data_IF_166349335407
#
_entry.id   IF_166349335407
#
_cell.length_a   1.000
_cell.length_b   1.000
_cell.length_c   1.000
_cell.angle_alpha   90.00
_cell.angle_beta   90.00
_cell.angle_gamma   90.00
#
_symmetry.space_group_name_H-M   'P 1'
#
loop_
_entity.id
_entity.type
_entity.pdbx_description
1 polymer ?
#
# COMPACT_ATOMS: atom_id res chain seq x y z
N UNK A 1 -61.79 12.59 -11.89
CA UNK A 1 -61.73 11.07 -12.35
C UNK A 1 -61.34 11.12 -13.74
N UNK A 2 -61.21 12.47 -14.38
CA UNK A 2 -60.54 12.58 -15.55
C UNK A 2 -59.17 12.13 -15.73
N UNK A 3 -58.49 12.50 -14.95
CA UNK A 3 -56.68 12.47 -14.94
C UNK A 3 -56.13 11.41 -14.76
N UNK A 4 -56.86 10.05 -13.98
CA UNK A 4 -57.00 9.00 -14.32
C UNK A 4 -57.05 8.36 -15.77
N UNK A 5 -57.99 8.65 -16.50
CA UNK A 5 -58.43 8.11 -17.76
C UNK A 5 -57.36 8.25 -19.08
N UNK A 6 -56.85 9.57 -18.48
CA UNK A 6 -56.09 10.33 -19.31
C UNK A 6 -54.29 9.69 -20.19
N UNK A 7 -54.12 9.57 -18.47
CA UNK A 7 -52.77 8.57 -18.29
C UNK A 7 -52.90 6.88 -18.76
N UNK A 8 -53.75 6.41 -18.50
CA UNK A 8 -54.45 5.20 -18.98
C UNK A 8 -54.47 4.60 -20.64
N UNK A 9 -55.26 6.12 -21.46
CA UNK A 9 -55.35 6.16 -22.26
C UNK A 9 -53.70 6.32 -22.95
N UNK A 10 -53.70 7.18 -22.89
CA UNK A 10 -51.93 7.82 -23.73
C UNK A 10 -50.95 6.27 -22.54
N UNK A 11 -50.84 5.85 -22.19
CA UNK A 11 -49.94 4.06 -21.81
C UNK A 11 -50.44 2.93 -22.77
N UNK A 12 -51.97 3.15 -23.21
CA UNK A 12 -52.29 2.05 -24.05
C UNK A 12 -51.64 2.40 -25.12
N UNK A 13 -51.59 3.52 -26.16
CA UNK A 13 -51.60 3.96 -27.05
C UNK A 13 -50.31 3.76 -27.34
N UNK A 14 -49.12 3.96 -26.45
CA UNK A 14 -47.63 4.11 -26.02
C UNK A 14 -47.67 2.28 -26.08
N UNK A 15 -48.22 1.16 -25.34
CA UNK A 15 -48.20 -0.14 -26.06
C UNK A 15 -48.60 -0.23 -27.40
N UNK A 16 -49.54 0.15 -27.76
CA UNK A 16 -50.09 -0.10 -29.08
C UNK A 16 -49.02 0.32 -30.30
N UNK A 17 -48.54 2.00 -29.72
CA UNK A 17 -47.72 2.03 -31.34
C UNK A 17 -45.96 1.04 -31.11
N UNK A 18 -45.95 0.54 -29.67
CA UNK A 18 -44.35 0.17 -29.51
C UNK A 18 -44.72 -1.51 -30.52
N UNK A 19 -46.03 -2.18 -29.70
CA UNK A 19 -45.81 -3.13 -30.58
C UNK A 19 -46.21 -3.08 -32.08
N UNK A 20 -47.01 -2.32 -32.56
CA UNK A 20 -47.22 -2.03 -33.95
C UNK A 20 -45.48 -1.80 -34.80
N UNK A 21 -44.65 -0.95 -33.82
CA UNK A 21 -43.29 -1.12 -34.51
C UNK A 21 -42.73 -2.58 -34.56
N UNK A 22 -42.78 -3.14 -33.39
CA UNK A 22 -42.30 -4.67 -33.39
C UNK A 22 -42.41 -5.27 -34.21
N UNK A 23 -43.68 -5.25 -35.48
CA UNK A 23 -44.32 -6.29 -35.90
C UNK A 23 -44.46 -5.49 -37.15
N UNK A 24 -44.30 -4.51 -37.20
CA UNK A 24 -44.43 -3.47 -39.03
C UNK A 24 -43.93 -4.40 -40.04
N UNK A 25 -43.21 -5.09 -39.88
CA UNK A 25 -42.61 -6.06 -41.01
C UNK A 25 -44.00 -7.20 -41.39
N UNK A 26 -43.85 -7.78 -40.54
CA UNK A 26 -44.77 -9.20 -40.52
C UNK A 26 -46.10 -8.75 -40.92
N UNK A 27 -46.66 -7.35 -40.60
CA UNK A 27 -47.64 -6.87 -40.97
C UNK A 27 -47.94 -6.39 -42.96
N UNK A 28 -46.59 -5.73 -43.39
CA UNK A 28 -46.45 -5.78 -44.39
C UNK A 28 -46.08 -6.94 -44.95
N UNK A 29 -45.48 -7.68 -44.53
CA UNK A 29 -45.22 -9.37 -45.44
C UNK A 29 -46.57 -10.06 -45.88
N UNK A 30 -47.33 -9.74 -44.97
CA UNK A 30 -49.23 -10.20 -44.80
C UNK A 30 -49.81 -9.69 -45.48
N UNK A 31 -49.91 -8.01 -45.34
CA UNK A 31 -50.24 -7.11 -46.78
C UNK A 31 -50.09 -7.56 -48.16
N UNK A 32 -48.89 -7.41 -48.31
CA UNK A 32 -48.28 -7.44 -49.77
C UNK A 32 -48.70 -9.01 -50.03
N UNK A 33 -48.90 -10.08 -49.20
CA UNK A 33 -49.67 -11.65 -49.75
C UNK A 33 -50.78 -11.86 -50.25
N UNK A 34 -51.79 -10.83 -48.82
CA UNK A 34 -53.16 -10.60 -49.02
C UNK A 34 -53.60 -9.57 -50.46
N UNK A 35 -53.00 -8.53 -51.00
CA UNK A 35 -52.44 -8.03 -52.50
C UNK A 35 -52.65 -8.90 -53.40
N UNK A 36 -51.26 -9.88 -52.95
CA UNK A 36 -51.17 -10.38 -54.50
C UNK A 36 -52.81 -11.54 -54.85
N UNK A 37 -52.99 -11.98 -53.35
CA UNK A 37 -54.18 -13.26 -53.26
C UNK A 37 -55.27 -12.70 -54.12
N UNK A 38 -55.90 -11.51 -53.85
CA UNK A 38 -57.15 -10.34 -53.88
C UNK A 38 -56.79 -9.88 -55.32
N UNK A 39 -55.27 -10.03 -56.06
CA UNK A 39 -54.52 -9.77 -57.78
C UNK A 39 -55.41 -10.83 -58.29
N UNK A 40 -54.86 -12.16 -58.31
CA UNK A 40 -54.78 -13.11 -58.59
C UNK A 40 -56.22 -13.53 -58.32
N UNK A 41 -56.89 -13.35 -57.63
CA UNK A 41 -58.40 -13.46 -57.61
C UNK A 41 -59.17 -12.82 -58.57
N UNK A 42 -59.03 -11.35 -58.73
CA UNK A 42 -59.72 -10.68 -59.63
C UNK A 42 -59.46 -10.90 -61.21
N UNK A 43 -58.30 -11.04 -60.94
CA UNK A 43 -57.86 -11.12 -62.73
C UNK A 43 -58.28 -12.85 -63.00
N UNK A 44 -58.96 -13.37 -62.82
CA UNK A 44 -59.18 -14.61 -62.99
C UNK A 44 -61.03 -14.75 -62.92
N UNK A 45 -61.60 -14.86 -63.95
CA UNK A 45 -63.10 -14.74 -64.00
C UNK A 45 -63.01 -16.87 -63.45
N UNK A 46 -63.70 -16.28 -62.57
CA UNK A 46 -63.96 -18.02 -61.74
C UNK A 46 -65.05 -19.08 -62.08
N UNK A 47 -64.27 -19.23 -63.20
CA UNK A 47 -65.49 -20.90 -63.62
C UNK A 47 -64.90 -21.97 -63.52
N UNK A 48 -65.76 -22.09 -62.23
CA UNK A 48 -65.57 -23.47 -61.27
C UNK A 48 -65.78 -24.90 -61.97
N UNK A 49 -66.41 -24.72 -63.67
CA UNK A 49 -65.69 -25.95 -64.41
C UNK A 49 -64.97 -26.08 -65.53
N UNK A 50 -63.82 -25.23 -65.21
CA UNK A 50 -62.78 -25.54 -65.94
C UNK A 50 -61.78 -25.85 -65.03
N UNK A 51 -60.79 -27.02 -65.73
CA UNK A 51 -59.46 -27.50 -65.00
C UNK A 51 -58.76 -26.60 -64.57
N UNK A 52 -58.19 -26.40 -63.09
CA UNK A 52 -57.12 -25.42 -62.66
C UNK A 52 -56.39 -25.41 -63.62
N UNK A 53 -55.50 -24.41 -63.83
CA UNK A 53 -54.43 -24.06 -64.63
C UNK A 53 -53.48 -23.52 -63.65
N UNK A 54 -52.26 -24.39 -64.28
CA UNK A 54 -50.78 -25.11 -63.67
C UNK A 54 -50.29 -24.01 -63.75
N UNK A 55 -50.15 -22.91 -64.96
CA UNK A 55 -49.50 -21.69 -65.43
C UNK A 55 -49.60 -20.70 -64.60
N UNK A 56 -50.92 -20.45 -63.99
CA UNK A 56 -51.21 -19.73 -63.67
C UNK A 56 -50.76 -19.24 -62.24
N UNK A 57 -50.91 -20.81 -61.44
CA UNK A 57 -50.28 -21.45 -60.20
C UNK A 57 -48.89 -21.39 -60.33
N UNK A 58 -48.11 -21.14 -61.20
CA UNK A 58 -46.79 -21.57 -61.01
C UNK A 58 -46.69 -19.52 -60.94
N UNK A 59 -46.94 -19.34 -61.52
CA UNK A 59 -46.43 -17.64 -61.74
C UNK A 59 -47.06 -16.81 -60.55
N UNK A 60 -47.96 -17.09 -60.19
CA UNK A 60 -48.42 -16.69 -58.34
C UNK A 60 -47.38 -17.61 -57.68
N UNK A 61 -46.89 -18.53 -57.66
CA UNK A 61 -45.94 -19.65 -56.72
C UNK A 61 -44.32 -18.75 -56.93
N UNK A 62 -43.86 -18.19 -58.28
CA UNK A 62 -42.76 -17.21 -58.46
C UNK A 62 -42.67 -15.64 -57.88
N UNK A 63 -44.39 -15.43 -57.86
CA UNK A 63 -44.11 -13.91 -57.29
C UNK A 63 -43.82 -14.54 -56.14
N UNK A 64 -44.91 -14.86 -55.17
CA UNK A 64 -44.72 -15.51 -53.84
C UNK A 64 -43.54 -15.82 -53.39
N UNK A 65 -42.85 -16.75 -54.13
CA UNK A 65 -41.38 -17.06 -53.29
C UNK A 65 -40.78 -16.14 -53.63
N UNK A 66 -40.23 -15.58 -54.85
CA UNK A 66 -39.09 -15.22 -55.44
C UNK A 66 -39.49 -12.88 -54.52
N UNK A 67 -40.83 -11.97 -54.35
CA UNK A 67 -41.03 -10.97 -53.80
C UNK A 67 -40.92 -11.13 -52.17
N UNK A 68 -42.05 -12.22 -51.73
CA UNK A 68 -42.34 -12.20 -50.15
C UNK A 68 -41.07 -12.56 -49.79
N UNK A 69 -40.11 -13.78 -50.23
CA UNK A 69 -39.17 -14.86 -49.41
C UNK A 69 -38.01 -13.69 -49.83
N UNK A 70 -37.92 -13.14 -50.68
CA UNK A 70 -36.43 -12.27 -50.69
C UNK A 70 -36.90 -10.83 -49.52
N UNK A 71 -37.97 -9.94 -49.31
CA UNK A 71 -38.31 -9.67 -48.50
C UNK A 71 -38.27 -9.98 -46.74
N UNK A 72 -38.58 -11.28 -46.68
CA UNK A 72 -38.69 -11.82 -45.42
C UNK A 72 -37.06 -12.26 -44.81
N UNK A 73 -36.43 -12.83 -45.82
CA UNK A 73 -34.72 -13.07 -45.93
C UNK A 73 -34.41 -11.63 -45.52
N UNK A 74 -34.53 -10.40 -45.95
CA UNK A 74 -34.42 -9.85 -45.69
C UNK A 74 -34.14 -8.79 -44.20
N UNK A 75 -35.37 -9.22 -43.89
CA UNK A 75 -35.68 -8.81 -42.78
C UNK A 75 -35.23 -9.84 -41.78
N UNK A 76 -35.65 -11.23 -41.72
CA UNK A 76 -34.51 -11.94 -41.13
C UNK A 76 -33.30 -11.28 -40.59
N UNK A 77 -32.27 -10.92 -41.88
CA UNK A 77 -30.95 -10.33 -41.69
C UNK A 77 -30.92 -9.40 -41.00
N UNK A 78 -31.81 -8.29 -40.96
CA UNK A 78 -31.83 -7.42 -39.99
C UNK A 78 -31.90 -7.25 -38.76
N UNK A 79 -33.07 -8.57 -38.70
CA UNK A 79 -33.06 -8.78 -37.43
C UNK A 79 -32.35 -9.50 -36.54
N UNK A 80 -31.48 -10.44 -37.44
CA UNK A 80 -29.60 -11.07 -37.27
C UNK A 80 -29.09 -10.37 -36.42
N UNK A 81 -28.82 -9.14 -37.53
CA UNK A 81 -27.57 -8.07 -37.61
C UNK A 81 -28.00 -7.74 -36.08
N UNK A 82 -29.02 -6.90 -35.61
CA UNK A 82 -29.74 -6.40 -34.41
C UNK A 82 -29.42 -7.34 -33.32
N UNK A 83 -29.93 -8.61 -32.99
CA UNK A 83 -29.60 -9.73 -32.20
C UNK A 83 -27.71 -9.40 -31.73
N UNK A 84 -27.25 -9.48 -32.90
CA UNK A 84 -25.68 -9.68 -33.00
C UNK A 84 -25.29 -8.47 -32.35
N UNK A 85 -25.50 -7.58 -32.59
CA UNK A 85 -25.21 -5.91 -31.67
C UNK A 85 -25.52 -6.20 -30.58
N UNK A 86 -26.53 -6.88 -30.08
CA UNK A 86 -27.26 -6.66 -28.52
C UNK A 86 -26.24 -7.81 -27.81
N UNK A 87 -26.07 -8.91 -28.58
CA UNK A 87 -25.17 -9.70 -27.98
C UNK A 87 -23.69 -9.26 -27.61
N UNK A 88 -22.76 -8.38 -28.96
CA UNK A 88 -22.01 -8.02 -28.27
C UNK A 88 -21.79 -7.20 -27.36
N UNK A 89 -23.12 -6.20 -27.04
CA UNK A 89 -22.75 -4.88 -26.32
C UNK A 89 -22.78 -5.87 -24.71
N UNK A 90 -23.86 -6.85 -24.67
CA UNK A 90 -23.90 -8.03 -23.76
C UNK A 90 -22.94 -8.87 -23.14
N UNK A 91 -21.75 -9.13 -23.84
CA UNK A 91 -20.76 -9.99 -23.75
C UNK A 91 -19.71 -8.95 -23.21
N UNK A 92 -19.67 -7.48 -23.65
CA UNK A 92 -19.00 -6.49 -23.54
C UNK A 92 -19.14 -6.40 -21.84
N UNK A 93 -20.18 -5.74 -21.18
CA UNK A 93 -20.58 -6.28 -19.83
C UNK A 93 -20.31 -7.10 -19.28
N UNK A 94 -20.68 -8.41 -19.48
CA UNK A 94 -20.28 -9.67 -18.79
C UNK A 94 -18.72 -9.66 -18.86
N UNK A 95 -17.82 -9.26 -19.45
CA UNK A 95 -16.62 -9.06 -19.45
C UNK A 95 -16.27 -8.33 -18.56
N UNK A 96 -16.67 -7.03 -18.63
CA UNK A 96 -16.76 -5.80 -17.57
C UNK A 96 -17.14 -6.49 -16.01
N UNK A 97 -18.43 -7.29 -15.82
CA UNK A 97 -18.65 -7.55 -14.56
C UNK A 97 -17.88 -8.71 -14.07
N UNK A 98 -17.40 -9.83 -15.20
CA UNK A 98 -16.18 -10.74 -14.74
C UNK A 98 -15.09 -10.48 -14.30
N UNK A 99 -14.58 -9.60 -14.97
CA UNK A 99 -13.53 -8.89 -14.32
C UNK A 99 -13.49 -7.80 -13.04
N UNK A 100 -14.77 -7.69 -12.87
CA UNK A 100 -14.41 -6.82 -11.82
C UNK A 100 -14.91 -7.65 -10.36
N UNK A 101 -16.00 -9.13 -10.37
CA UNK A 101 -16.14 -9.91 -9.69
C UNK A 101 -15.25 -10.99 -9.74
N UNK A 102 -13.85 -10.60 -10.60
CA UNK A 102 -12.36 -11.84 -10.12
C UNK A 102 -11.57 -10.66 -8.83
N UNK A 103 -11.75 -9.92 -9.71
CA UNK A 103 -10.86 -8.39 -8.58
C UNK A 103 -11.61 -8.36 -6.89
N UNK A 104 -12.79 -8.44 -7.04
CA UNK A 104 -13.69 -8.66 -5.98
C UNK A 104 -13.27 -10.04 -5.09
N UNK A 105 -13.19 -11.16 -5.59
CA UNK A 105 -13.06 -12.75 -5.07
C UNK A 105 -11.43 -12.63 -4.68
N UNK A 106 -10.78 -12.25 -5.70
CA UNK A 106 -9.19 -12.49 -5.08
C UNK A 106 -8.74 -11.30 -4.01
N UNK A 107 -9.33 -10.47 -3.40
CA UNK A 107 -9.38 -9.27 -2.61
C UNK A 107 -10.13 -10.52 -1.38
N UNK A 108 -11.15 -10.64 -1.29
CA UNK A 108 -11.83 -11.82 -0.54
C UNK A 108 -10.64 -12.65 0.24
N UNK A 109 -10.54 -13.50 -1.11
CA UNK A 109 -8.76 -14.79 -0.85
C UNK A 109 -8.08 -13.70 -0.62
N UNK A 110 -7.72 -13.02 -0.95
CA UNK A 110 -6.18 -12.47 0.29
C UNK A 110 -6.85 -11.74 1.72
N UNK A 111 -8.01 -10.89 1.90
CA UNK A 111 -8.69 -10.89 3.17
C UNK A 111 -8.78 -12.08 4.01
N UNK A 112 -9.49 -12.99 3.80
CA UNK A 112 -9.30 -14.68 4.78
C UNK A 112 -7.99 -14.92 4.92
N UNK A 113 -6.72 -14.86 3.60
CA UNK A 113 -5.83 -15.38 4.28
C UNK A 113 -5.01 -14.64 5.40
N UNK A 114 -5.09 -13.15 4.88
CA UNK A 114 -4.52 -12.26 5.93
C UNK A 114 -5.11 -12.44 7.17
N UNK A 115 -6.47 -12.54 7.65
CA UNK A 115 -6.74 -12.89 8.60
C UNK A 115 -6.61 -14.19 9.64
N UNK A 116 -6.43 -15.13 8.69
CA UNK A 116 -5.72 -16.39 9.19
C UNK A 116 -4.46 -16.33 9.95
N UNK A 117 -3.59 -15.82 8.82
CA UNK A 117 -2.04 -15.11 9.49
C UNK A 117 -2.02 -14.68 10.57
N UNK A 118 -2.76 -13.90 10.73
CA UNK A 118 -3.07 -12.56 11.83
C UNK A 118 -3.34 -13.70 13.23
N UNK A 119 -4.48 -14.22 13.17
CA UNK A 119 -5.09 -14.87 13.86
C UNK A 119 -3.80 -16.42 14.68
N UNK A 120 -3.20 -17.04 13.64
CA UNK A 120 -1.61 -17.11 13.89
C UNK A 120 -0.77 -16.91 14.55
N UNK A 121 -0.56 -15.47 14.08
CA UNK A 121 0.58 -14.54 14.66
C UNK A 121 0.04 -14.26 16.13
N UNK A 122 -0.98 -14.31 16.74
CA UNK A 122 -1.42 -13.50 17.57
C UNK A 122 -1.24 -14.58 18.61
N UNK A 123 -1.16 -16.07 18.63
CA UNK A 123 -1.17 -17.41 19.33
C UNK A 123 0.53 -17.55 19.32
N UNK A 124 1.14 -17.30 18.55
CA UNK A 124 2.74 -17.02 18.67
C UNK A 124 2.98 -16.12 19.39
N UNK A 125 2.78 -15.34 19.11
CA UNK A 125 2.84 -14.01 20.31
C UNK A 125 2.52 -13.85 22.02
N UNK A 126 1.78 -14.80 21.60
CA UNK A 126 1.45 -15.03 23.43
C UNK A 126 2.60 -15.61 23.94
N UNK A 127 3.32 -17.25 23.01
CA UNK A 127 4.46 -17.40 23.39
C UNK A 127 5.71 -16.83 23.84
N UNK A 128 6.09 -16.00 23.01
CA UNK A 128 6.80 -15.06 22.91
C UNK A 128 7.36 -14.03 23.62
N UNK A 129 5.83 -13.54 24.08
CA UNK A 129 5.23 -12.41 25.56
C UNK A 129 6.36 -13.03 26.37
N UNK A 130 6.25 -14.22 26.97
CA UNK A 130 6.61 -14.57 28.18
C UNK A 130 8.35 -14.72 28.07
N UNK A 131 8.74 -14.40 27.21
CA UNK A 131 10.30 -14.31 27.06
C UNK A 131 11.01 -13.51 27.61
N UNK A 132 10.41 -12.10 27.83
CA UNK A 132 10.49 -10.96 28.46
C UNK A 132 12.06 -10.49 27.72
N UNK A 133 12.45 -9.31 28.17
CA UNK A 133 13.74 -8.91 27.63
C UNK A 133 14.93 -9.20 28.67
N UNK A 134 14.56 -10.52 29.68
CA UNK A 134 15.49 -10.67 30.72
C UNK A 134 16.97 -10.78 30.14
N UNK A 135 17.04 -11.48 28.64
CA UNK A 135 18.40 -11.75 28.24
C UNK A 135 19.14 -10.74 28.02
N UNK A 136 18.35 -9.53 28.09
CA UNK A 136 18.67 -7.80 28.11
C UNK A 136 19.18 -7.27 29.15
N UNK A 137 19.03 -8.11 30.20
CA UNK A 137 19.18 -6.86 31.53
C UNK A 137 20.28 -7.34 32.30
N UNK A 138 21.44 -7.90 32.00
CA UNK A 138 22.69 -7.94 32.47
C UNK A 138 23.87 -7.54 30.84
N UNK A 139 23.11 -6.98 30.31
CA UNK A 139 23.71 -6.73 29.42
C UNK A 139 25.03 -5.12 29.34
N UNK A 140 26.02 -5.44 28.95
CA UNK A 140 27.15 -4.23 29.86
C UNK A 140 28.20 -4.19 28.64
N UNK A 141 28.26 -3.28 28.36
CA UNK A 141 29.36 -3.28 26.98
C UNK A 141 30.67 -2.70 27.47
N UNK A 142 31.67 -2.81 26.93
CA UNK A 142 33.11 -2.06 27.74
C UNK A 142 33.25 -1.18 25.98
N UNK A 143 32.53 -0.97 25.32
CA UNK A 143 33.08 -0.74 24.05
C UNK A 143 32.63 0.87 23.69
N UNK A 144 32.97 1.76 23.37
CA UNK A 144 32.66 3.16 23.25
C UNK A 144 31.99 3.30 22.42
N UNK A 145 32.31 3.15 20.79
CA UNK A 145 31.86 3.30 19.06
C UNK A 145 30.68 2.14 19.08
N UNK A 146 29.82 3.40 18.96
CA UNK A 146 28.35 2.49 18.98
C UNK A 146 28.41 1.24 17.82
N UNK A 147 28.89 1.28 16.27
CA UNK A 147 29.31 -0.17 16.04
C UNK A 147 29.48 -1.41 16.08
N UNK A 148 30.61 -1.22 17.62
CA UNK A 148 31.06 -2.47 18.25
C UNK A 148 29.56 -2.31 19.58
N UNK A 149 29.19 -1.58 20.15
CA UNK A 149 28.16 -1.78 20.82
C UNK A 149 27.53 -2.75 19.80
N UNK A 150 26.80 -2.20 18.97
CA UNK A 150 25.89 -2.83 17.83
C UNK A 150 25.77 -4.56 17.64
N UNK A 151 27.41 -4.42 17.54
CA UNK A 151 27.71 -6.29 17.27
C UNK A 151 27.46 -6.89 18.51
N UNK A 152 28.21 -6.30 19.06
CA UNK A 152 28.18 -6.85 20.75
C UNK A 152 26.54 -7.37 21.27
N UNK A 153 25.98 -6.27 21.12
CA UNK A 153 24.59 -6.55 21.55
C UNK A 153 24.15 -7.60 20.08
N UNK A 154 24.38 -7.64 19.23
CA UNK A 154 23.37 -8.89 17.89
C UNK A 154 24.57 -9.99 18.62
N UNK A 155 25.45 -10.18 18.98
CA UNK A 155 25.81 -11.29 19.35
C UNK A 155 25.26 -12.01 20.71
N UNK A 156 24.74 -10.82 21.45
CA UNK A 156 23.65 -11.35 22.90
C UNK A 156 22.77 -11.75 22.20
N UNK A 157 22.24 -11.15 21.47
CA UNK A 157 20.82 -11.54 20.89
C UNK A 157 20.82 -13.31 20.42
N UNK A 158 22.05 -13.26 19.37
CA UNK A 158 22.38 -14.65 19.08
C UNK A 158 22.14 -15.92 19.82
N UNK A 159 23.30 -15.44 20.71
CA UNK A 159 22.86 -16.64 21.77
C UNK A 159 21.99 -17.07 22.75
N UNK A 160 21.08 -15.62 22.64
CA UNK A 160 19.46 -15.61 23.14
C UNK A 160 18.73 -16.90 22.04
N UNK A 161 18.74 -16.47 20.68
CA UNK A 161 17.88 -16.89 19.67
C UNK A 161 18.06 -18.46 19.65
N UNK A 162 19.39 -19.00 19.82
CA UNK A 162 19.87 -20.36 19.96
C UNK A 162 19.64 -21.04 20.95
N UNK A 163 19.42 -20.30 21.87
CA UNK A 163 18.63 -21.57 23.02
C UNK A 163 17.20 -21.41 23.23
N UNK A 164 16.51 -20.13 22.62
CA UNK A 164 14.79 -20.18 22.17
C UNK A 164 14.69 -20.61 20.81
N UNK A 165 15.73 -21.02 19.85
CA UNK A 165 15.20 -21.35 18.34
C UNK A 165 14.16 -22.10 17.90
N UNK A 166 13.46 -23.04 18.86
CA UNK A 166 12.42 -23.35 18.22
C UNK A 166 11.31 -22.78 18.29
N UNK A 167 10.91 -21.85 18.87
CA UNK A 167 10.72 -21.04 19.30
C UNK A 167 10.17 -19.80 18.57
N UNK A 168 11.46 -19.13 18.43
CA UNK A 168 11.70 -17.81 17.18
C UNK A 168 11.83 -17.75 16.16
N UNK A 169 12.47 -19.09 15.37
CA UNK A 169 12.02 -19.70 14.89
C UNK A 169 10.67 -19.34 13.88
N UNK A 170 10.20 -20.23 14.29
CA UNK A 170 8.21 -20.10 14.30
C UNK A 170 7.86 -19.12 14.06
N UNK A 171 8.26 -17.91 15.30
CA UNK A 171 7.13 -16.70 15.13
C UNK A 171 8.45 -16.00 14.04
N UNK A 172 9.27 -15.84 13.69
CA UNK A 172 9.97 -15.16 12.46
C UNK A 172 9.39 -15.73 10.78
N UNK A 173 9.51 -16.52 11.28
CA UNK A 173 8.81 -17.20 9.46
C UNK A 173 7.47 -17.18 9.31
N UNK A 174 6.89 -16.76 10.53
CA UNK A 174 5.32 -16.39 10.26
C UNK A 174 5.30 -14.90 9.76
N UNK A 175 6.20 -14.01 11.12
CA UNK A 175 6.13 -12.71 9.99
C UNK A 175 6.48 -12.60 8.73
N UNK A 176 7.67 -13.10 8.56
CA UNK A 176 8.07 -13.29 7.23
C UNK A 176 7.10 -13.67 6.60
N UNK A 177 6.29 -14.67 6.93
CA UNK A 177 4.95 -15.22 5.56
C UNK A 177 4.26 -14.03 5.80
N UNK A 178 3.86 -13.60 6.90
CA UNK A 178 2.56 -12.41 6.68
C UNK A 178 3.07 -10.84 5.70
N UNK A 179 4.41 -10.38 5.68
CA UNK A 179 4.81 -9.92 4.92
C UNK A 179 5.22 -10.02 3.67
N UNK A 180 5.14 -11.30 3.19
CA UNK A 180 5.48 -12.00 1.67
C UNK A 180 4.01 -11.99 1.34
N UNK A 181 2.82 -12.40 2.28
CA UNK A 181 1.80 -12.46 1.83
C UNK A 181 1.18 -10.93 1.44
N UNK A 182 1.33 -10.03 2.12
CA UNK A 182 1.08 -8.70 1.79
C UNK A 182 1.49 -8.03 0.61
N UNK A 183 2.90 -8.54 0.48
CA UNK A 183 4.38 -7.67 -0.22
C UNK A 183 3.63 -8.34 -2.13
N UNK A 184 3.31 -9.89 -1.99
CA UNK A 184 2.84 -10.59 -3.03
C UNK A 184 1.03 -10.27 -3.88
N UNK A 185 0.57 -9.77 -2.76
CA UNK A 185 -0.94 -9.51 -3.21
C UNK A 185 -1.12 -8.95 -4.49
N UNK A 186 -1.92 -9.10 -5.36
CA UNK A 186 -2.27 -8.42 -6.77
C UNK A 186 -3.23 -7.09 -6.44
N UNK A 187 -2.74 -6.16 -5.35
CA UNK A 187 -3.45 -5.11 -5.12
C UNK A 187 -2.59 -3.67 -5.38
N UNK A 188 -3.08 -2.72 -5.09
CA UNK A 188 -1.99 -1.53 -5.18
C UNK A 188 -1.20 -1.02 -3.82
N UNK A 189 -0.44 -0.58 -4.16
CA UNK A 189 1.03 -0.06 -3.00
C UNK A 189 -0.13 0.67 -2.10
N UNK A 190 -0.80 1.03 -2.65
CA UNK A 190 -1.47 1.92 -1.19
C UNK A 190 -2.16 0.95 -0.10
N UNK A 191 -3.06 -0.16 -0.62
CA UNK A 191 -3.60 -0.98 -0.12
C UNK A 191 -2.84 -1.90 0.28
N UNK A 192 -1.70 -2.39 -0.16
CA UNK A 192 -0.46 -3.11 0.84
C UNK A 192 0.35 -2.29 1.88
N UNK A 193 0.25 -0.97 1.68
CA UNK A 193 0.96 -0.02 3.06
C UNK A 193 -0.54 -0.07 3.91
N UNK A 194 -1.71 0.04 3.53
CA UNK A 194 -2.85 0.15 4.67
C UNK A 194 -2.43 -1.59 5.20
N UNK A 195 -2.34 -2.65 4.80
CA UNK A 195 -2.25 -3.81 5.75
C UNK A 195 -1.04 -4.09 6.10
N UNK A 196 0.21 -3.70 5.78
CA UNK A 196 1.54 -3.77 6.46
C UNK A 196 1.29 -2.61 7.86
N UNK A 197 0.53 -1.46 7.67
CA UNK A 197 -0.26 -0.57 9.17
C UNK A 197 -0.41 -1.47 9.79
N UNK A 198 -1.92 -2.19 9.58
CA UNK A 198 -2.39 -2.85 10.34
C UNK A 198 -1.94 -3.90 11.21
N UNK A 199 -0.82 -4.68 10.78
CA UNK A 199 -0.36 -5.52 11.10
C UNK A 199 0.89 -4.84 11.72
N UNK A 200 1.49 -3.90 11.32
CA UNK A 200 2.21 -3.47 12.19
C UNK A 200 2.00 -2.82 13.94
N UNK A 201 0.22 -2.50 14.03
CA UNK A 201 0.10 -2.37 15.22
C UNK A 201 -0.58 -3.52 15.91
N UNK A 202 -0.17 -4.59 15.52
CA UNK A 202 -0.22 -5.59 16.35
C UNK A 202 0.99 -6.23 16.99
N UNK A 203 2.29 -5.56 16.82
CA UNK A 203 3.79 -5.66 16.68
C UNK A 203 3.84 -4.54 18.56
N UNK A 204 4.35 -5.87 19.34
CA UNK A 204 4.37 -4.75 20.69
C UNK A 204 5.97 -4.46 20.54
N UNK A 205 6.56 -3.44 21.84
CA UNK A 205 7.89 -3.27 21.44
C UNK A 205 8.76 -3.86 21.66
N UNK A 206 8.42 -5.09 22.78
CA UNK A 206 9.80 -6.05 22.91
C UNK A 206 10.24 -7.02 21.64
N UNK A 207 8.67 -7.23 21.12
CA UNK A 207 8.88 -7.79 19.33
C UNK A 207 9.75 -7.17 18.76
N UNK A 208 9.37 -5.56 18.54
CA UNK A 208 10.26 -4.58 17.66
C UNK A 208 11.45 -5.06 17.89
N UNK A 209 11.85 -4.84 19.17
CA UNK A 209 13.54 -4.80 19.24
C UNK A 209 13.84 -6.30 19.16
N UNK A 210 13.36 -7.65 19.63
CA UNK A 210 13.72 -8.34 19.17
C UNK A 210 13.83 -8.58 17.13
N UNK A 211 13.03 -7.94 16.29
CA UNK A 211 12.87 -7.96 14.92
C UNK A 211 13.85 -7.15 14.53
N UNK A 212 14.11 -5.81 15.23
CA UNK A 212 15.19 -5.21 14.98
C UNK A 212 17.05 -6.15 14.74
N UNK A 213 16.98 -7.01 16.08
CA UNK A 213 18.29 -7.25 16.20
C UNK A 213 18.18 -8.96 15.18
N UNK A 214 16.78 -9.67 14.57
CA UNK A 214 16.71 -10.52 13.98
C UNK A 214 17.02 -10.28 12.58
N UNK A 215 16.92 -9.44 12.45
CA UNK A 215 17.00 -8.24 10.87
C UNK A 215 18.80 -8.23 10.88
N UNK A 216 19.24 -7.96 12.12
CA UNK A 216 20.64 -7.61 11.58
C UNK A 216 21.98 -9.10 11.60
N UNK A 217 21.03 -9.97 11.58
CA UNK A 217 21.64 -11.52 11.62
C UNK A 217 21.21 -12.44 10.36
N UNK A 218 22.15 -13.11 10.51
CA UNK A 218 21.64 -14.13 8.52
C UNK A 218 20.49 -14.50 8.86
N UNK A 219 20.17 -14.58 10.00
CA UNK A 219 18.54 -15.31 9.83
C UNK A 219 17.86 -14.69 9.20
N UNK A 220 17.52 -13.00 9.56
CA UNK A 220 16.42 -12.12 9.55
C UNK A 220 16.97 -11.31 8.38
N UNK A 221 18.19 -11.18 7.35
CA UNK A 221 18.28 -10.70 6.38
C UNK A 221 16.95 -10.60 5.04
N UNK A 222 16.51 -11.37 4.84
CA UNK A 222 15.38 -11.63 3.83
C UNK A 222 14.20 -10.71 4.69
N UNK A 223 13.99 -10.33 6.05
CA UNK A 223 12.89 -10.02 5.98
C UNK A 223 13.27 -8.03 6.68
N UNK A 224 14.46 -8.29 6.54
CA UNK A 224 14.75 -6.51 6.31
C UNK A 224 14.47 -5.19 5.09
N UNK A 225 14.26 -7.12 4.24
CA UNK A 225 13.75 -5.71 2.58
C UNK A 225 12.25 -5.42 3.27
N UNK A 226 11.41 -6.16 3.74
CA UNK A 226 10.07 -5.83 4.16
C UNK A 226 9.66 -4.55 5.17
N UNK A 227 11.33 -4.51 6.32
CA UNK A 227 11.33 -3.91 7.49
C UNK A 227 11.15 -2.71 6.64
N UNK A 228 12.26 -2.33 5.74
CA UNK A 228 12.37 -1.20 5.11
C UNK A 228 11.18 -0.62 4.32
N UNK A 229 10.79 -1.20 3.27
CA UNK A 229 9.68 -1.03 2.44
C UNK A 229 8.14 -0.83 3.33
N UNK A 230 8.09 -1.22 4.30
CA UNK A 230 6.71 -1.01 5.62
C UNK A 230 6.68 -0.58 6.33
N UNK A 231 8.22 0.24 6.69
CA UNK A 231 8.38 0.68 7.71
C UNK A 231 8.04 0.35 9.01
N UNK A 232 8.60 -1.27 9.32
CA UNK A 232 7.49 -1.53 10.41
C UNK A 232 8.17 -1.67 11.57
N UNK A 233 9.51 -0.90 11.77
CA UNK A 233 10.20 -0.76 12.76
C UNK A 233 10.18 0.90 13.43
N UNK A 234 9.06 1.86 12.83
CA UNK A 234 8.58 3.10 12.96
C UNK A 234 8.55 3.14 14.69
N UNK A 235 7.96 2.45 15.17
CA UNK A 235 7.72 2.72 16.87
C UNK A 235 8.59 1.68 17.87
N UNK A 236 9.84 1.66 17.01
CA UNK A 236 11.14 1.16 17.77
C UNK A 236 11.49 2.26 18.88
N UNK A 237 11.71 1.42 19.93
CA UNK A 237 11.67 2.55 21.49
C UNK A 237 13.15 2.49 21.38
N UNK A 238 13.82 3.05 20.90
CA UNK A 238 14.88 3.25 20.75
C UNK A 238 16.13 3.23 21.76
N UNK A 239 16.22 4.06 22.81
CA UNK A 239 16.47 4.01 23.93
C UNK A 239 16.63 2.52 25.15
N UNK A 240 15.66 1.38 24.28
CA UNK A 240 15.41 0.31 24.64
C UNK A 240 16.75 -0.42 24.00
N UNK A 241 17.17 -0.23 23.57
CA UNK A 241 18.12 -0.74 22.74
C UNK A 241 19.81 -1.16 23.49
N UNK A 242 20.07 -2.48 23.40
CA UNK A 242 21.09 -2.61 23.55
C UNK A 242 22.55 -1.78 23.83
N UNK A 243 22.78 -1.15 22.53
CA UNK A 243 23.78 -0.20 22.71
C UNK A 243 23.91 1.16 23.01
N UNK A 244 22.28 1.70 23.50
CA UNK A 244 22.09 2.61 23.82
C UNK A 244 22.24 2.55 25.89
N UNK A 245 22.40 1.28 26.62
CA UNK A 245 22.78 0.85 27.58
C UNK A 245 24.48 1.27 27.82
N UNK A 246 24.48 2.35 27.62
CA UNK A 246 25.43 3.25 27.96
C UNK A 246 25.46 3.77 29.53
N UNK A 247 26.25 4.16 30.26
CA UNK A 247 25.96 4.69 31.69
C UNK A 247 25.45 6.02 31.36
N UNK A 248 26.50 6.88 30.46
CA UNK A 248 26.19 8.19 30.81
C UNK A 248 25.16 8.65 30.13
N UNK A 249 24.58 7.93 29.04
CA UNK A 249 23.78 8.14 29.08
C UNK A 249 21.91 7.36 29.68
N UNK A 250 22.32 6.77 30.23
CA UNK A 250 21.29 6.05 31.37
C UNK A 250 20.89 7.18 32.43
N UNK A 251 21.91 7.90 32.73
CA UNK A 251 22.14 8.87 34.11
C UNK A 251 21.88 10.02 33.43
N UNK A 252 21.87 10.26 31.60
CA UNK A 252 21.43 11.29 31.55
C UNK A 252 19.61 11.06 31.21
N UNK A 253 19.28 10.28 30.83
CA UNK A 253 17.75 9.72 30.74
C UNK A 253 16.84 9.54 31.83
N UNK A 254 17.80 9.52 33.02
CA UNK A 254 16.89 8.87 33.86
C UNK A 254 16.15 9.76 34.76
N UNK A 255 14.60 9.57 34.73
CA UNK A 255 13.29 10.05 35.01
C UNK A 255 13.43 11.16 34.37
N UNK A 256 13.68 11.07 32.99
CA UNK A 256 13.24 12.29 31.31
C UNK A 256 12.80 11.36 30.59
N UNK A 257 12.50 10.33 30.52
CA UNK A 257 12.56 9.34 29.58
C UNK A 257 11.71 9.83 28.35
N UNK A 258 10.36 9.88 28.65
CA UNK A 258 9.45 10.46 28.16
C UNK A 258 10.03 12.17 27.28
N UNK A 259 10.78 13.05 27.84
CA UNK A 259 11.06 14.15 26.82
C UNK A 259 12.26 13.53 25.98
N UNK A 260 13.12 12.87 26.23
CA UNK A 260 13.97 12.45 25.09
C UNK A 260 13.51 11.96 24.01
N UNK A 261 12.16 11.15 24.97
CA UNK A 261 11.82 10.28 23.58
C UNK A 261 11.01 11.43 22.31
N UNK A 262 10.68 11.81 22.98
CA UNK A 262 9.83 13.18 22.33
C UNK A 262 10.29 13.74 21.42
N UNK A 263 12.19 14.59 21.87
CA UNK A 263 13.53 14.81 21.44
C UNK A 263 13.87 14.08 20.43
N UNK A 264 13.78 13.22 20.40
CA UNK A 264 14.31 11.96 19.30
C UNK A 264 13.04 11.99 18.33
N UNK A 265 11.58 11.57 18.70
CA UNK A 265 10.72 11.37 17.91
C UNK A 265 11.00 12.66 16.98
N UNK A 266 11.10 13.60 17.22
CA UNK A 266 10.80 15.07 16.19
C UNK A 266 11.82 15.16 16.01
N UNK A 267 13.10 14.84 15.77
CA UNK A 267 14.54 14.64 15.18
C UNK A 267 14.55 13.52 14.17
N UNK A 268 13.44 12.56 14.17
CA UNK A 268 13.47 11.45 13.31
C UNK A 268 12.13 11.76 12.58
N UNK A 269 11.23 12.59 12.88
CA UNK A 269 10.06 13.28 12.11
C UNK A 269 10.76 14.21 10.74
N UNK A 270 11.34 15.06 11.19
CA UNK A 270 12.11 16.17 10.49
C UNK A 270 12.90 15.26 9.42
N UNK A 271 14.15 14.56 9.99
CA UNK A 271 14.71 13.69 9.16
C UNK A 271 13.73 13.28 8.00
N UNK A 272 12.83 12.98 7.70
CA UNK A 272 12.35 11.57 7.95
C UNK A 272 11.47 12.66 6.77
N UNK A 273 10.69 13.76 6.38
CA UNK A 273 10.37 14.60 6.00
C UNK A 273 11.17 15.37 5.36
N UNK A 274 12.20 15.84 5.16
CA UNK A 274 13.44 16.55 4.89
C UNK A 274 13.87 15.60 4.17
N UNK A 275 13.92 14.61 4.33
CA UNK A 275 14.51 13.20 2.92
C UNK A 275 13.11 12.88 1.87
N UNK A 276 12.25 13.11 2.81
CA UNK A 276 10.57 12.81 1.60
C UNK A 276 10.88 13.67 0.36
N UNK A 277 10.69 15.15 0.87
CA UNK A 277 10.86 16.04 -0.05
C UNK A 277 12.13 16.61 -0.68
N UNK A 278 12.88 16.20 -0.50
CA UNK A 278 14.07 15.85 -0.74
C UNK A 278 13.91 14.89 -2.58
N UNK A 279 13.65 14.07 -1.76
CA UNK A 279 13.19 12.73 -3.00
C UNK A 279 12.06 13.54 -4.04
N UNK A 280 10.99 13.86 -3.83
CA UNK A 280 9.92 14.34 -4.65
C UNK A 280 10.79 15.47 -5.63
N UNK A 281 11.67 16.50 -4.71
CA UNK A 281 12.16 17.32 -5.89
C UNK A 281 13.33 16.87 -7.05
N UNK A 282 13.71 15.38 -6.71
CA UNK A 282 14.69 14.69 -7.95
C UNK A 282 15.86 15.39 -7.15
N UNK A 283 17.60 14.33 -7.88
CA UNK A 283 18.67 14.55 -7.19
C UNK A 283 19.36 15.96 -7.33
N UNK A 284 19.12 16.02 -8.54
CA UNK A 284 19.56 17.53 -9.05
C UNK A 284 19.03 18.78 -8.59
N UNK A 285 17.14 18.64 -8.01
CA UNK A 285 16.98 20.15 -7.38
C UNK A 285 16.94 19.58 -5.74
N UNK A 286 17.69 18.98 -4.93
CA UNK A 286 18.02 18.64 -3.41
C UNK A 286 18.72 19.47 -3.25
N UNK A 287 17.78 21.10 -2.09
CA UNK A 287 18.32 21.88 -1.57
C UNK A 287 18.92 21.36 -0.13
N UNK A 288 19.64 21.87 0.43
CA UNK A 288 19.74 21.83 1.57
C UNK A 288 18.46 22.70 2.64
N UNK A 289 17.92 21.57 3.90
CA UNK A 289 16.64 22.63 4.29
C UNK A 289 16.78 22.76 5.86
N UNK A 290 16.76 23.40 6.21
CA UNK A 290 16.92 23.83 7.73
C UNK A 290 15.56 24.16 7.77
N UNK A 291 15.05 23.34 9.56
CA UNK A 291 13.99 23.54 10.09
C UNK A 291 14.65 23.67 11.59
N UNK A 292 13.86 24.67 12.54
CA UNK A 292 13.95 24.28 13.97
C UNK A 292 12.36 24.18 14.14
N UNK A 293 13.04 23.18 15.67
CA UNK A 293 12.10 22.55 16.54
C UNK A 293 12.15 23.83 18.04
N UNK A 294 11.36 23.63 18.52
CA UNK A 294 11.09 24.41 20.14
C UNK A 294 10.17 23.08 20.55
N UNK A 295 10.81 22.81 21.97
CA UNK A 295 10.67 21.70 22.94
C UNK A 295 10.98 21.79 24.43
N UNK A 296 9.80 22.68 24.82
CA UNK A 296 10.29 23.28 26.34
C UNK A 296 11.54 24.02 26.68
N UNK A 297 12.88 23.35 26.70
CA UNK A 297 14.43 23.88 26.95
C UNK A 297 14.82 23.77 26.11
N UNK A 298 14.55 22.68 25.46
CA UNK A 298 15.43 22.82 23.65
C UNK A 298 15.12 23.55 22.53
N UNK A 299 16.26 24.51 21.85
CA UNK A 299 15.72 24.59 20.49
C UNK A 299 16.77 23.43 20.03
N UNK A 300 16.32 23.11 18.56
CA UNK A 300 16.95 22.40 17.66
C UNK A 300 17.18 22.85 16.31
N UNK A 301 17.79 23.02 15.58
CA UNK A 301 18.16 23.07 14.43
C UNK A 301 18.89 22.24 13.67
N UNK A 302 18.13 22.04 12.38
CA UNK A 302 18.09 20.36 11.50
C UNK A 302 18.28 20.99 10.54
N UNK A 303 19.73 20.86 9.62
CA UNK A 303 20.22 21.27 8.30
C UNK A 303 20.17 20.13 7.48
N UNK A 304 19.41 19.65 6.40
CA UNK A 304 19.96 18.35 5.90
C UNK A 304 19.74 18.52 4.67
N UNK A 305 21.20 18.03 3.72
CA UNK A 305 21.08 17.95 2.43
C UNK A 305 21.48 16.57 1.34
N UNK A 306 22.17 16.66 0.90
CA UNK A 306 22.29 15.51 -0.22
C UNK A 306 22.79 14.22 0.75
N UNK A 307 23.59 14.80 1.19
CA UNK A 307 24.97 13.54 1.96
C UNK A 307 25.33 14.37 3.37
N UNK A 308 24.53 15.30 3.88
CA UNK A 308 25.01 15.55 4.90
C UNK A 308 23.79 15.93 6.13
N UNK A 309 23.38 15.38 7.02
CA UNK A 309 22.39 15.76 8.11
C UNK A 309 23.44 16.82 9.01
N UNK A 310 23.15 17.80 9.85
CA UNK A 310 23.88 18.45 10.86
C UNK A 310 22.72 18.35 11.91
N UNK A 311 22.67 18.28 12.82
CA UNK A 311 21.88 18.50 14.09
C UNK A 311 22.28 19.70 14.97
N UNK A 312 21.97 20.81 15.36
CA UNK A 312 22.49 21.43 16.68
C UNK A 312 21.27 21.56 17.78
N UNK A 313 21.53 20.91 19.07
CA UNK A 313 20.87 21.27 19.39
C UNK A 313 20.89 22.42 20.69
N UNK A 314 20.40 23.22 21.49
CA UNK A 314 20.67 24.34 21.95
C UNK A 314 19.68 24.24 23.52
N UNK A 315 20.34 24.35 24.73
CA UNK A 315 19.40 24.11 25.40
C UNK A 315 19.68 25.05 26.86
N UNK A 316 18.88 25.52 27.42
CA UNK A 316 19.31 25.86 29.07
C UNK A 316 19.07 24.79 30.23
N UNK A 317 20.39 24.93 30.85
CA UNK A 317 19.76 24.09 32.39
C UNK A 317 19.36 25.18 33.33
N UNK A 318 18.17 24.54 33.64
CA UNK A 318 17.02 25.30 34.58
C UNK A 318 18.18 25.34 36.08
N UNK A 319 18.24 26.72 36.48
CA UNK A 319 18.73 27.07 38.18
C UNK A 319 18.04 25.61 39.07
N UNK A 320 18.58 25.53 39.99
CA UNK A 320 18.25 24.55 40.89
C UNK A 320 17.74 23.05 40.52
N UNK A 321 17.87 22.55 39.55
CA UNK A 321 17.28 20.97 39.31
C UNK A 321 18.07 20.38 39.45
N UNK A 322 18.66 19.20 40.70
CA UNK A 322 19.25 18.12 40.72
C UNK A 322 19.75 17.58 39.45
N UNK A 323 19.03 17.19 38.59
CA UNK A 323 19.85 16.39 37.42
C UNK A 323 20.09 17.17 36.38
N UNK A 324 21.43 18.20 36.35
CA UNK A 324 21.67 19.00 35.14
C UNK A 324 22.24 18.01 34.04
N UNK A 325 21.89 18.55 32.88
CA UNK A 325 22.18 17.99 31.34
C UNK A 325 24.00 17.79 31.34
N UNK A 326 24.29 16.67 31.67
CA UNK A 326 25.92 16.59 30.61
C UNK A 326 25.73 16.92 29.05
N UNK A 327 26.74 17.70 28.99
CA UNK A 327 26.97 18.06 27.61
C UNK A 327 27.37 16.78 26.63
N UNK A 328 28.70 16.14 27.39
CA UNK A 328 29.05 14.73 27.14
C UNK A 328 27.97 13.67 26.85
N UNK A 329 27.62 13.46 27.29
CA UNK A 329 26.33 12.63 27.38
C UNK A 329 25.43 13.09 26.49
N UNK A 330 24.88 14.21 26.03
CA UNK A 330 23.81 14.49 25.37
C UNK A 330 24.23 14.15 24.32
N UNK A 331 25.75 14.20 23.82
CA UNK A 331 26.80 14.25 23.07
C UNK A 331 26.73 13.14 21.94
N UNK A 332 26.56 12.42 23.09
CA UNK A 332 26.82 10.66 22.94
C UNK A 332 25.84 10.05 22.43
N UNK A 333 24.84 10.86 23.11
CA UNK A 333 22.93 10.11 23.01
C UNK A 333 22.72 10.69 21.29
N UNK A 334 23.11 11.98 20.71
CA UNK A 334 22.60 12.17 19.64
C UNK A 334 23.50 11.52 18.79
N UNK A 335 25.04 11.72 18.88
CA UNK A 335 26.01 10.51 17.80
C UNK A 335 25.29 8.88 17.57
N UNK A 336 25.00 8.41 18.90
CA UNK A 336 24.38 7.06 18.82
C UNK A 336 23.19 7.00 17.81
N UNK A 337 22.34 7.97 18.17
CA UNK A 337 20.72 7.98 17.37
C UNK A 337 21.12 8.18 15.94
N UNK A 338 22.00 8.78 15.87
CA UNK A 338 22.24 9.42 14.44
C UNK A 338 22.89 8.59 13.57
N UNK A 339 24.02 7.74 14.13
CA UNK A 339 24.38 6.46 13.80
C UNK A 339 23.59 5.15 13.40
N UNK A 340 22.79 5.14 14.81
CA UNK A 340 21.37 3.89 14.14
C UNK A 340 20.49 4.81 13.39
N UNK A 341 19.97 5.86 13.18
CA UNK A 341 19.09 6.55 12.34
C UNK A 341 19.44 6.32 10.74
N UNK A 342 20.70 6.80 10.47
CA UNK A 342 21.39 6.44 8.69
C UNK A 342 22.26 4.92 8.51
N UNK A 343 22.66 4.64 9.54
CA UNK A 343 23.40 3.18 9.31
C UNK A 343 22.54 1.89 9.37
N UNK A 344 21.85 1.82 10.58
CA UNK A 344 21.21 0.53 11.24
C UNK A 344 19.91 0.54 11.01
N UNK A 345 18.77 1.74 10.92
CA UNK A 345 17.30 1.85 11.07
C UNK A 345 17.23 1.98 9.25
N UNK A 346 16.06 1.41 9.11
CA UNK A 346 15.60 2.03 7.90
C UNK A 346 14.16 2.30 8.02
N UNK A 347 14.09 3.64 6.76
CA UNK A 347 12.65 4.24 6.73
C UNK A 347 11.95 3.50 5.96
N UNK A 348 10.95 3.66 5.15
CA UNK A 348 9.93 3.50 4.44
C UNK A 348 10.96 4.37 3.21
N UNK A 349 11.21 3.48 1.88
CA UNK A 349 11.63 3.84 0.88
C UNK A 349 13.57 4.45 1.16
N UNK A 350 14.05 4.45 2.60
CA UNK A 350 15.35 4.30 2.98
C UNK A 350 16.05 3.32 3.27
N UNK A 351 17.48 3.39 2.44
CA UNK A 351 18.45 2.26 2.45
C UNK A 351 19.67 2.82 3.49
N UNK A 352 19.72 1.99 4.45
CA UNK A 352 21.04 2.49 5.21
C UNK A 352 22.30 2.59 4.55
N UNK A 353 23.29 4.06 5.06
CA UNK A 353 24.26 3.96 4.52
C UNK A 353 25.07 2.96 4.56
N UNK A 354 26.51 3.12 3.19
CA UNK A 354 27.22 2.32 3.95
C UNK A 354 28.50 2.85 4.26
N UNK A 355 28.62 4.08 4.25
CA UNK A 355 29.79 4.77 4.25
C UNK A 355 29.45 6.40 5.01
N UNK A 356 29.85 6.44 6.01
CA UNK A 356 29.27 7.38 7.14
C UNK A 356 31.04 7.88 7.97
N UNK A 357 30.71 9.47 8.21
CA UNK A 357 31.47 10.06 8.65
C UNK A 357 30.64 10.71 9.61
N UNK A 358 31.39 10.99 10.73
CA UNK A 358 30.43 11.44 12.34
C UNK A 358 31.81 12.12 12.82
N UNK A 359 30.82 13.65 13.01
CA UNK A 359 32.00 14.59 13.64
C UNK A 359 31.10 15.57 14.76
N UNK A 360 31.32 15.55 15.82
CA UNK A 360 30.00 15.94 16.78
C UNK A 360 31.87 17.13 17.79
N UNK A 361 30.56 18.28 18.20
CA UNK A 361 31.41 19.17 19.14
C UNK A 361 30.71 19.98 20.49
N UNK A 362 30.82 20.56 21.19
CA UNK A 362 30.21 21.19 22.28
C UNK A 362 30.72 22.61 22.28
N UNK A 363 29.36 23.49 22.35
CA UNK A 363 29.92 25.17 22.34
C UNK A 363 28.94 25.55 24.06
N UNK A 364 29.65 25.94 24.72
CA UNK A 364 29.30 26.17 25.87
C UNK A 364 29.13 28.03 26.16
N UNK A 365 28.48 28.55 25.89
CA UNK A 365 28.03 30.00 26.25
C UNK A 365 28.26 30.69 27.49
N UNK A 366 29.77 31.02 28.40
CA UNK A 366 29.32 31.45 29.56
C UNK A 366 28.48 32.23 30.28
N UNK A 367 28.01 33.12 29.65
CA UNK A 367 27.78 34.51 30.18
C UNK A 367 26.05 33.93 29.81
N UNK A 368 25.41 32.85 29.20
CA UNK A 368 24.01 33.00 29.19
C UNK A 368 23.59 31.18 29.39
N UNK A 369 24.47 30.74 30.11
CA UNK A 369 24.06 29.20 30.41
C UNK A 369 23.14 28.66 29.65
N UNK A 370 23.99 29.27 28.08
CA UNK A 370 23.23 28.04 27.17
C UNK A 370 24.07 27.35 26.87
N UNK A 371 23.64 26.02 26.11
CA UNK A 371 24.58 25.24 25.34
C UNK A 371 24.31 24.51 24.30
N UNK A 372 25.26 24.52 23.90
CA UNK A 372 25.03 24.24 22.06
C UNK A 372 25.92 22.58 22.31
N UNK A 373 25.08 21.53 21.63
CA UNK A 373 25.50 20.64 21.40
C UNK A 373 25.41 20.25 19.73
N UNK A 374 26.11 20.01 18.96
CA UNK A 374 25.94 19.68 17.61
C UNK A 374 26.89 18.49 17.22
N UNK A 375 25.85 17.68 16.26
CA UNK A 375 26.31 16.44 15.53
C UNK A 375 26.50 16.67 14.00
N UNK A 376 27.18 16.05 13.17
CA UNK A 376 27.41 16.33 11.52
C UNK A 376 27.50 14.70 11.34
N UNK A 377 26.96 14.20 10.36
CA UNK A 377 26.57 13.11 9.96
C UNK A 377 26.47 13.37 7.99
N UNK A 378 27.92 13.09 7.72
CA UNK A 378 28.57 13.18 6.06
C UNK A 378 28.41 11.72 5.74
N UNK A 379 28.02 11.31 4.70
CA UNK A 379 28.14 9.94 3.50
C UNK A 379 28.49 10.31 2.42
N UNK A 380 29.65 9.83 1.88
CA UNK A 380 29.74 9.13 -0.08
C UNK A 380 28.51 8.56 -0.74
N UNK A 381 27.56 8.31 0.27
CA UNK A 381 26.24 7.41 -0.55
C UNK A 381 25.27 9.14 -0.47
N UNK A 382 24.51 8.96 -1.45
CA UNK A 382 23.28 10.11 -1.62
C UNK A 382 22.18 9.78 -1.32
N UNK A 383 21.95 9.70 0.05
CA UNK A 383 20.31 9.14 0.42
C UNK A 383 19.40 9.49 -0.14
N UNK A 384 19.02 11.05 -0.73
CA UNK A 384 18.10 11.44 -1.41
C UNK A 384 18.07 10.69 -2.96
N UNK A 385 19.29 10.38 -3.19
CA UNK A 385 18.84 9.25 -4.87
C UNK A 385 18.42 8.03 -4.19
N UNK A 386 18.55 7.44 -3.03
CA UNK A 386 18.29 6.52 -3.00
C UNK A 386 16.64 6.03 -2.84
N UNK A 387 16.01 7.24 -1.67
CA UNK A 387 14.80 8.08 -2.16
C UNK A 387 14.13 7.92 -3.40
N UNK A 388 14.60 8.40 -4.47
CA UNK A 388 14.51 8.47 -5.77
C UNK A 388 14.06 7.59 -7.19
N UNK A 389 14.72 6.59 -6.31
CA UNK A 389 14.62 5.45 -6.99
C UNK A 389 14.04 4.69 -7.01
N UNK A 390 13.04 4.63 -6.10
CA UNK A 390 11.88 4.17 -5.31
C UNK A 390 12.01 2.45 -5.82
N UNK A 391 12.57 1.66 -6.39
CA UNK A 391 12.62 0.43 -6.53
C UNK A 391 13.87 -0.40 -5.37
N UNK A 392 13.17 -0.74 -4.09
CA UNK A 392 13.76 -1.47 -3.65
C UNK A 392 13.82 -2.86 -4.61
N UNK A 393 14.56 -3.52 -4.88
CA UNK A 393 14.82 -4.32 -5.27
C UNK A 393 14.14 -5.68 -4.63
N UNK A 394 13.31 -6.02 -5.14
CA UNK A 394 12.48 -7.50 -4.84
C UNK A 394 13.41 -8.65 -4.59
N UNK A 395 12.99 -9.64 -2.80
CA UNK A 395 13.75 -10.58 -2.93
C UNK A 395 13.92 -11.17 -3.96
N UNK A 396 15.17 -11.98 -4.28
CA UNK A 396 15.22 -12.77 -5.20
C UNK A 396 14.91 -14.01 -4.89
N UNK A 397 14.08 -14.16 -5.53
CA UNK A 397 12.56 -15.86 -5.17
C UNK A 397 13.95 -16.81 -4.65
#
# INVERSE_FOLDING_TARGET
MDSKIEKTTKSQKKKITIWLYNHIYEIIAILILLVGVVFFCLHRDYDYSKPIDGGLWAQYGDYVGGLVGTLLAYISIKLLNRNLQEQIIANKELRKSNEYSRKVAAMQQFDSSFSTLIEMYRDCQNDVKHLNMQWAKDFTSSKKEYNLRVKEAVDTYLKFYEEKRSLLSSYYRLLYRIMQTIDDANVDDDTKRRYAKIFRCQISEEELILLRYNASTHYGKKMQVYINRYNLLKHLPKMHLLEFKEPSILALVNGQEELFDRILNEIQKKIVDGISMNASCGVEKAKTRSNKIELENFDIVFDLSKSNVKIDLVYVNPKGVRNRISDNSLQLLLNFYILDTFVYASFECYQPLSSVEISSDIKTERNSKKHTVWVQLKSKDNYALVLSSGQLDKPQK
#
